data_IF_692494209317
#
_entry.id   IF_692494209317
#
_cell.length_a   1.000
_cell.length_b   1.000
_cell.length_c   1.000
_cell.angle_alpha   90.00
_cell.angle_beta   90.00
_cell.angle_gamma   90.00
#
_symmetry.space_group_name_H-M   'P 1'
#
loop_
_entity.id
_entity.type
_entity.pdbx_description
1 polymer ?
#
# COMPACT_ATOMS: atom_id res chain seq x y z
N UNK A 1 6.58 -14.03 -20.50
CA UNK A 1 5.51 -15.00 -19.34
C UNK A 1 4.69 -14.33 -19.65
N UNK A 2 3.00 -13.81 -19.55
CA UNK A 2 2.83 -12.77 -19.03
C UNK A 2 3.11 -12.45 -17.52
N UNK A 3 3.24 -11.47 -17.25
CA UNK A 3 3.80 -10.89 -16.37
C UNK A 3 2.20 -10.75 -15.84
N UNK A 4 1.75 -11.96 -14.77
CA UNK A 4 0.36 -11.41 -14.19
C UNK A 4 0.62 -10.20 -13.04
N UNK A 5 -0.40 -9.17 -13.27
CA UNK A 5 -0.55 -8.03 -12.07
C UNK A 5 -0.38 -8.93 -10.56
N UNK A 6 0.61 -8.42 -9.96
CA UNK A 6 0.69 -8.41 -8.79
C UNK A 6 -0.78 -8.50 -8.05
N UNK A 7 -1.27 -7.16 -8.55
CA UNK A 7 -2.70 -7.28 -7.34
C UNK A 7 -4.21 -6.94 -8.66
N UNK A 8 -5.12 -7.35 -8.42
CA UNK A 8 -6.29 -7.43 -9.25
C UNK A 8 -7.07 -6.74 -8.19
N UNK A 9 -8.23 -7.14 -8.71
CA UNK A 9 -9.67 -6.13 -8.09
C UNK A 9 -9.91 -6.78 -6.89
N UNK A 10 -9.49 -8.27 -6.37
CA UNK A 10 -9.83 -9.02 -5.27
C UNK A 10 -9.24 -8.19 -4.11
N UNK A 11 -7.94 -7.58 -4.64
CA UNK A 11 -7.28 -6.83 -3.69
C UNK A 11 -7.65 -5.41 -2.55
N UNK A 12 -8.57 -5.36 -3.39
CA UNK A 12 -9.47 -3.65 -2.87
C UNK A 12 -10.88 -3.99 -2.39
N UNK A 13 -10.99 -3.42 -1.57
CA UNK A 13 -12.17 -3.45 -0.62
C UNK A 13 -13.22 -3.14 -1.06
N UNK A 14 -14.57 -3.91 -0.73
CA UNK A 14 -15.65 -3.57 -1.26
C UNK A 14 -16.11 -2.17 -1.42
N UNK A 15 -16.12 -2.05 -0.46
CA UNK A 15 -16.24 -0.46 0.39
C UNK A 15 -15.98 0.57 -1.41
N UNK A 16 -14.79 0.81 -1.92
CA UNK A 16 -14.19 1.40 -2.79
C UNK A 16 -15.04 1.40 -4.35
N UNK A 17 -15.73 2.21 -4.86
CA UNK A 17 -16.04 2.63 -5.82
C UNK A 17 -15.51 1.75 -7.09
N UNK A 18 -15.82 1.22 -7.84
CA UNK A 18 -15.50 0.44 -9.00
C UNK A 18 -14.32 1.80 -10.04
N UNK A 19 -14.65 2.36 -10.13
CA UNK A 19 -13.90 3.31 -11.10
C UNK A 19 -12.87 3.77 -10.29
N UNK A 20 -12.72 3.92 -8.89
CA UNK A 20 -11.33 4.12 -8.09
C UNK A 20 -10.80 2.86 -8.46
N UNK A 21 -11.24 1.37 -8.17
CA UNK A 21 -10.45 0.56 -8.15
C UNK A 21 -9.30 0.33 -9.32
N UNK A 22 -9.91 0.48 -10.77
CA UNK A 22 -9.35 0.67 -11.60
C UNK A 22 -7.63 1.49 -11.82
N UNK A 23 -7.93 2.63 -11.00
CA UNK A 23 -7.07 3.64 -10.89
C UNK A 23 -5.90 3.04 -9.70
N UNK A 24 -6.41 2.47 -8.35
CA UNK A 24 -5.70 1.77 -7.75
C UNK A 24 -4.73 1.33 -8.21
N UNK A 25 -5.44 -0.27 -8.95
CA UNK A 25 -4.99 -1.20 -9.43
C UNK A 25 -2.94 -0.78 -10.22
N UNK A 26 -3.90 0.35 -11.15
CA UNK A 26 -2.74 1.12 -12.01
C UNK A 26 -1.69 1.22 -11.41
N UNK A 27 -2.01 2.24 -10.23
CA UNK A 27 -1.12 2.96 -9.51
C UNK A 27 0.03 1.91 -8.72
N UNK A 28 -0.72 0.71 -7.76
CA UNK A 28 -0.05 -0.33 -7.43
C UNK A 28 0.86 -1.77 -8.15
N UNK A 29 0.28 -1.65 -9.59
CA UNK A 29 1.33 -2.28 -10.58
C UNK A 29 2.27 -1.83 -10.92
N UNK A 30 2.12 -0.05 -11.43
CA UNK A 30 2.85 0.55 -12.04
C UNK A 30 4.19 1.31 -11.37
N UNK A 31 3.62 1.88 -10.06
CA UNK A 31 4.22 2.91 -9.39
C UNK A 31 4.19 2.81 -8.15
N UNK A 32 3.83 1.72 -7.14
CA UNK A 32 4.03 1.19 -5.78
C UNK A 32 5.57 0.87 -6.17
N UNK A 33 6.49 1.21 -5.07
CA UNK A 33 7.47 0.62 -4.83
C UNK A 33 7.72 -1.37 -4.51
N UNK A 34 8.58 -1.73 -5.78
CA UNK A 34 8.50 -3.27 -5.55
C UNK A 34 8.56 -3.66 -3.83
N UNK A 35 9.55 -3.24 -3.41
CA UNK A 35 9.34 -3.38 -1.80
C UNK A 35 8.15 -3.31 -1.06
N UNK A 36 7.37 -2.49 -0.90
CA UNK A 36 6.16 -2.20 -0.31
C UNK A 36 5.34 -2.90 -1.42
N UNK A 37 5.13 -3.27 -2.72
CA UNK A 37 4.52 -4.52 -3.51
C UNK A 37 4.65 -5.29 -2.83
N UNK A 38 5.46 -6.04 -2.31
CA UNK A 38 5.90 -7.54 -1.30
C UNK A 38 5.30 -7.14 -0.31
N UNK A 39 5.04 -6.28 0.61
CA UNK A 39 4.14 -5.90 1.41
C UNK A 39 2.44 -6.21 1.79
N UNK A 40 2.68 -5.62 0.48
CA UNK A 40 0.94 -5.34 0.13
C UNK A 40 0.46 -6.41 -0.52
N UNK A 41 1.01 -7.51 -0.51
CA UNK A 41 0.85 -8.83 -1.33
C UNK A 41 0.70 -9.39 -0.25
N UNK A 42 1.65 -10.24 0.95
CA UNK A 42 1.46 -10.67 2.08
C UNK A 42 0.57 -10.19 2.69
N UNK A 43 -0.08 -8.73 2.70
CA UNK A 43 -1.03 -8.17 3.91
C UNK A 43 -2.78 -8.61 3.44
N UNK A 44 -2.36 -8.54 1.89
CA UNK A 44 -3.47 -9.09 1.12
C UNK A 44 -3.72 -10.69 1.25
N UNK A 45 -2.97 -11.77 1.34
CA UNK A 45 -2.94 -12.75 1.25
C UNK A 45 -3.22 -13.60 2.53
N UNK A 46 -2.91 -12.51 3.46
CA UNK A 46 -3.46 -12.26 5.39
C UNK A 46 -5.26 -12.02 5.51
N UNK A 47 -5.32 -11.75 4.01
CA UNK A 47 -6.82 -11.32 4.39
C UNK A 47 -6.93 -9.81 4.33
N UNK A 48 -6.22 -8.72 4.65
CA UNK A 48 -6.40 -7.20 4.64
C UNK A 48 -6.46 -6.83 2.97
N UNK A 49 -6.71 -5.62 2.70
CA UNK A 49 -8.02 -4.92 1.60
C UNK A 49 -7.17 -4.02 1.82
N UNK A 50 -7.04 -2.97 0.12
CA UNK A 50 -6.89 -1.67 -0.33
C UNK A 50 -8.06 -1.20 0.40
N UNK A 51 -8.03 0.32 0.89
CA UNK A 51 -8.91 1.19 0.92
C UNK A 51 -8.76 2.29 -0.17
N UNK A 52 -8.00 2.79 -0.08
CA UNK A 52 -7.49 3.89 -0.63
C UNK A 52 -6.13 3.90 -1.24
N UNK A 53 -5.62 5.07 -2.44
CA UNK A 53 -4.59 5.03 -2.81
C UNK A 53 -4.42 6.45 -3.31
N UNK A 54 -3.20 7.15 -3.21
CA UNK A 54 -3.20 8.23 -3.77
C UNK A 54 -1.76 8.36 -4.18
N UNK A 55 -1.14 9.15 -4.60
CA UNK A 55 -0.01 9.94 -5.38
C UNK A 55 0.28 10.80 -4.83
N UNK A 56 1.65 11.99 -5.29
CA UNK A 56 2.03 13.22 -4.74
C UNK A 56 2.01 13.55 -3.36
N UNK A 57 2.01 12.47 -2.39
CA UNK A 57 2.16 12.68 -1.38
C UNK A 57 2.60 11.72 -0.02
N UNK A 58 3.75 11.35 0.54
CA UNK A 58 4.53 12.59 1.07
C UNK A 58 5.31 13.84 0.15
N UNK A 59 5.60 13.21 -0.28
CA UNK A 59 6.30 13.85 -1.35
C UNK A 59 5.82 13.90 -2.83
N UNK A 60 6.27 14.86 -4.00
CA UNK A 60 5.67 14.43 -5.47
C UNK A 60 6.69 13.06 -5.88
N UNK A 61 5.50 12.42 -6.74
CA UNK A 61 5.03 11.20 -6.98
C UNK A 61 5.27 9.79 -6.21
N UNK A 62 5.43 10.38 -4.92
CA UNK A 62 5.02 9.39 -3.94
C UNK A 62 4.07 8.43 -3.91
N UNK A 63 3.87 7.07 -3.63
CA UNK A 63 2.55 6.19 -3.64
C UNK A 63 2.17 6.37 -2.30
N UNK A 64 1.01 6.80 -2.00
CA UNK A 64 0.68 5.99 -0.60
C UNK A 64 -0.71 5.55 -1.02
N UNK A 65 -0.73 4.13 -0.11
CA UNK A 65 -2.05 3.28 -0.03
C UNK A 65 -2.09 2.82 1.25
N UNK A 66 -3.49 3.29 1.32
CA UNK A 66 -4.36 2.40 2.91
C UNK A 66 -4.93 1.59 2.92
N UNK A 67 -5.22 0.82 3.97
CA UNK A 67 -5.52 -0.45 3.69
C UNK A 67 -6.63 -0.99 5.31
N UNK A 68 -7.01 -1.85 5.07
CA UNK A 68 -8.33 -1.98 5.55
C UNK A 68 -8.18 -2.29 7.03
N UNK A 69 -6.99 -3.07 7.31
CA UNK A 69 -6.67 -3.79 8.74
C UNK A 69 -5.43 -2.82 9.09
N UNK A 70 -5.21 -3.65 10.81
CA UNK A 70 -3.90 -3.13 10.83
C UNK A 70 -2.58 -3.85 10.67
N UNK A 71 -1.67 -3.50 10.37
CA UNK A 71 -0.41 -4.06 10.14
C UNK A 71 -0.09 -4.88 11.69
N UNK A 72 0.60 -6.50 11.06
CA UNK A 72 0.88 -6.71 12.20
C UNK A 72 2.70 -6.93 12.40
N UNK A 73 2.98 -5.85 11.55
CA UNK A 73 4.45 -5.57 11.70
C UNK A 73 5.82 -6.62 11.24
N UNK A 74 5.46 -7.82 10.76
CA UNK A 74 5.56 -8.34 10.39
C UNK A 74 6.69 -9.03 9.03
N UNK A 75 6.19 -7.80 7.96
CA UNK A 75 7.11 -7.58 7.05
C UNK A 75 8.17 -6.29 6.89
N UNK A 76 8.59 -5.87 7.98
CA UNK A 76 9.39 -4.45 7.83
C UNK A 76 10.76 -5.16 7.27
N UNK A 77 11.62 -4.55 6.70
CA UNK A 77 13.08 -4.70 5.50
C UNK A 77 13.76 -3.76 5.50
N UNK A 78 14.87 -3.83 5.13
CA UNK A 78 15.50 -2.87 4.67
C UNK A 78 15.49 -1.85 3.95
N UNK A 79 14.61 -2.10 3.21
CA UNK A 79 14.04 -1.00 1.93
C UNK A 79 12.83 -0.55 2.57
N UNK A 80 12.19 -1.00 3.32
CA UNK A 80 10.85 -0.67 3.89
C UNK A 80 10.63 -0.68 5.54
N UNK A 81 10.69 0.53 5.70
CA UNK A 81 10.45 0.65 7.45
C UNK A 81 8.91 0.52 8.03
N UNK A 82 8.85 -0.36 9.07
CA UNK A 82 7.59 -0.29 10.28
C UNK A 82 7.75 1.05 11.00
N UNK A 83 6.70 1.95 11.21
CA UNK A 83 6.51 2.80 11.87
C UNK A 83 5.29 2.90 12.42
N UNK A 84 5.43 2.50 13.96
CA UNK A 84 4.19 2.82 14.53
C UNK A 84 4.08 4.49 14.79
N UNK A 85 2.55 4.69 14.12
CA UNK A 85 2.25 6.32 14.10
C UNK A 85 1.42 6.57 15.69
N UNK A 86 0.71 5.44 15.57
CA UNK A 86 -0.30 5.63 17.30
C UNK A 86 -1.01 7.08 16.84
N UNK A 87 -1.25 7.46 15.57
CA UNK A 87 -2.22 8.72 15.67
C UNK A 87 -3.81 8.90 15.90
N UNK A 88 -4.45 9.03 16.73
CA UNK A 88 -5.67 8.91 17.13
C UNK A 88 -7.01 9.09 16.08
N UNK A 89 -6.18 10.10 14.96
CA UNK A 89 -7.40 10.48 14.39
C UNK A 89 -6.87 10.01 12.45
N UNK A 90 -5.62 10.00 12.65
CA UNK A 90 -5.55 9.27 10.65
C UNK A 90 -5.15 7.52 10.47
N UNK A 91 -3.91 7.47 11.32
CA UNK A 91 -3.61 6.38 11.07
C UNK A 91 -2.69 5.61 12.40
N UNK A 92 -2.61 4.55 12.43
CA UNK A 92 -2.09 3.46 13.56
C UNK A 92 -0.23 3.36 13.02
N UNK A 93 -0.26 2.86 11.64
CA UNK A 93 0.93 2.92 11.56
C UNK A 93 1.27 2.98 10.06
N UNK A 94 2.46 2.92 9.94
CA UNK A 94 2.74 3.25 8.30
C UNK A 94 4.10 2.11 8.20
N UNK A 95 3.98 1.55 6.69
CA UNK A 95 5.47 1.06 6.36
C UNK A 95 5.90 2.50 5.09
N UNK A 96 7.39 2.70 4.77
CA UNK A 96 7.99 4.13 4.40
C UNK A 96 9.04 3.35 3.69
N UNK A 97 9.27 3.57 2.05
CA UNK A 97 10.77 3.40 1.96
C UNK A 97 11.57 4.19 2.30
N UNK A 98 12.67 3.33 2.06
CA UNK A 98 14.25 4.23 2.89
C UNK A 98 14.92 5.22 1.96
N UNK A 99 14.25 4.89 0.27
CA UNK A 99 14.73 5.92 -0.96
C UNK A 99 13.61 6.90 -0.77
N UNK A 100 13.99 7.95 -2.02
CA UNK A 100 12.91 8.83 -2.22
C UNK A 100 13.24 8.76 -3.70
N UNK A 101 11.85 8.93 -4.36
CA UNK A 101 10.23 9.35 -3.41
C UNK A 101 9.75 8.37 -2.34
N UNK A 102 9.32 9.27 -0.90
CA UNK A 102 9.08 7.99 -0.13
C UNK A 102 7.66 7.57 -0.19
N UNK A 103 7.30 6.39 -0.66
CA UNK A 103 6.22 5.54 -0.52
C UNK A 103 5.69 4.95 0.43
N UNK A 104 4.53 5.21 0.69
CA UNK A 104 3.88 4.78 2.62
C UNK A 104 2.98 3.81 1.95
N UNK A 105 3.14 2.68 3.31
CA UNK A 105 1.58 1.96 3.29
C UNK A 105 1.11 2.20 4.46
N UNK A 106 -0.22 2.03 4.96
CA UNK A 106 -0.94 3.00 6.35
C UNK A 106 -1.80 2.13 6.36
N UNK A 107 -2.18 2.19 8.06
CA UNK A 107 -3.90 1.46 8.26
C UNK A 107 -3.81 1.64 9.63
#
# INVERSE_FOLDING_TARGET
>A
MPDQPPFTESCVAASVPRTSRSDILALLNTRLHPALQEILAAEVASGNRVTDAGVDWPDAGSVHVTLSRRFDSRHASAEAVFSPCDDPHYWHADYSTADAPRHLLIC
#
